data_IF_524882802256
#
_entry.id   IF_524882802256
#
_cell.length_a   1.000
_cell.length_b   1.000
_cell.length_c   1.000
_cell.angle_alpha   90.00
_cell.angle_beta   90.00
_cell.angle_gamma   90.00
#
_symmetry.space_group_name_H-M   'P 1'
#
loop_
_entity.id
_entity.type
_entity.pdbx_description
1 polymer ?
#
# COMPACT_ATOMS: atom_id res chain seq x y z
N UNK A 1 29.17 -55.41 -50.62
CA UNK A 1 28.87 -55.22 -51.78
C UNK A 1 27.99 -54.30 -51.66
N UNK A 2 27.35 -53.26 -51.99
CA UNK A 2 26.25 -52.58 -52.54
C UNK A 2 26.02 -51.94 -51.32
N UNK A 3 26.08 -50.37 -51.14
CA UNK A 3 25.27 -48.92 -51.58
C UNK A 3 23.74 -48.65 -51.70
N UNK A 4 23.62 -47.91 -50.42
CA UNK A 4 22.73 -46.82 -50.38
C UNK A 4 22.37 -46.17 -51.60
N UNK A 5 21.17 -46.02 -51.91
CA UNK A 5 20.13 -44.84 -51.39
C UNK A 5 18.67 -45.08 -51.59
N UNK A 6 17.64 -44.17 -51.11
CA UNK A 6 17.00 -43.86 -51.61
C UNK A 6 16.60 -42.10 -50.51
N UNK A 7 16.35 -41.54 -51.29
CA UNK A 7 15.96 -39.94 -50.58
C UNK A 7 13.84 -39.81 -50.80
N UNK A 8 13.51 -39.45 -49.74
CA UNK A 8 12.33 -38.08 -50.02
C UNK A 8 11.32 -38.32 -50.78
N UNK A 9 10.02 -38.33 -50.40
CA UNK A 9 8.85 -37.24 -50.13
C UNK A 9 7.61 -37.59 -49.64
N UNK A 10 7.17 -36.52 -49.12
CA UNK A 10 6.14 -35.90 -48.72
C UNK A 10 4.91 -36.26 -48.06
N UNK A 11 4.40 -36.16 -47.01
CA UNK A 11 2.86 -36.02 -46.77
C UNK A 11 2.85 -34.79 -45.33
N UNK A 12 2.04 -34.85 -44.63
CA UNK A 12 1.53 -33.29 -45.36
C UNK A 12 1.16 -32.50 -43.61
N UNK A 13 1.29 -31.08 -44.15
CA UNK A 13 0.77 -29.88 -42.55
C UNK A 13 -0.36 -30.03 -42.65
N UNK A 14 -0.95 -30.80 -41.52
CA UNK A 14 -2.35 -29.94 -40.89
C UNK A 14 -2.34 -30.37 -39.06
N UNK A 15 -1.89 -28.88 -38.25
CA UNK A 15 -3.40 -28.19 -37.15
C UNK A 15 -3.49 -29.55 -35.87
N UNK A 16 -2.67 -28.17 -34.72
CA UNK A 16 -3.10 -28.37 -33.59
C UNK A 16 -4.27 -29.66 -32.57
N UNK A 17 -2.29 -30.22 -31.89
CA UNK A 17 -2.53 -30.44 -30.75
C UNK A 17 -2.03 -29.80 -29.65
N UNK A 18 -3.24 -29.29 -29.17
CA UNK A 18 -3.23 -28.67 -27.72
C UNK A 18 -2.78 -29.62 -27.06
N UNK A 19 -0.96 -29.70 -26.17
CA UNK A 19 -0.71 -30.47 -25.23
C UNK A 19 -1.17 -29.98 -23.90
N UNK A 20 -2.28 -31.08 -23.81
CA UNK A 20 -2.84 -30.68 -22.22
C UNK A 20 -1.69 -30.31 -20.85
N UNK A 21 -1.95 -29.72 -20.01
CA UNK A 21 -1.04 -28.99 -19.15
C UNK A 21 -0.89 -30.24 -18.47
N UNK A 22 0.27 -30.69 -17.60
CA UNK A 22 0.82 -31.98 -17.18
C UNK A 22 0.25 -31.30 -15.72
N UNK A 23 -0.95 -32.21 -15.39
CA UNK A 23 -0.77 -32.20 -13.89
C UNK A 23 -0.05 -32.28 -13.00
N UNK A 24 0.23 -32.06 -12.22
CA UNK A 24 0.98 -31.90 -11.00
C UNK A 24 0.72 -32.62 -9.98
N UNK A 25 0.68 -34.15 -9.39
CA UNK A 25 -0.11 -34.78 -8.36
C UNK A 25 0.26 -34.10 -6.75
N UNK A 26 0.63 -33.49 -7.01
CA UNK A 26 1.32 -32.93 -5.54
C UNK A 26 0.51 -31.77 -4.90
N UNK A 27 -0.54 -30.97 -5.26
CA UNK A 27 -1.19 -30.00 -4.67
C UNK A 27 -2.01 -30.39 -4.59
N UNK A 28 -2.23 -30.38 -2.97
CA UNK A 28 -3.61 -30.77 -1.75
C UNK A 28 -4.23 -29.73 -1.93
N UNK A 29 -5.12 -30.03 -3.30
CA UNK A 29 -6.76 -29.20 -3.84
C UNK A 29 -7.30 -29.46 -2.72
N UNK A 30 -7.57 -28.04 -2.33
CA UNK A 30 -8.64 -27.28 -1.57
C UNK A 30 -10.24 -27.14 -2.43
N UNK A 31 -11.11 -27.69 -2.07
CA UNK A 31 -11.97 -28.00 -3.68
C UNK A 31 -12.49 -26.84 -3.85
N UNK A 32 -12.39 -25.86 -3.55
CA UNK A 32 -12.80 -24.13 -3.99
C UNK A 32 -12.22 -22.95 -4.45
N UNK A 33 -10.82 -23.34 -4.48
CA UNK A 33 -10.34 -21.98 -5.17
C UNK A 33 -9.83 -22.38 -6.86
N UNK A 34 -10.45 -21.45 -7.52
CA UNK A 34 -9.47 -21.62 -8.68
C UNK A 34 -8.25 -21.21 -8.77
N UNK A 35 -6.88 -21.82 -8.89
CA UNK A 35 -5.61 -21.40 -9.21
C UNK A 35 -5.60 -20.51 -10.38
N UNK A 36 -5.18 -19.24 -10.50
CA UNK A 36 -4.42 -18.68 -11.69
C UNK A 36 -3.17 -19.15 -12.02
N UNK A 37 -2.59 -19.48 -13.32
CA UNK A 37 -1.42 -19.49 -13.74
C UNK A 37 -0.48 -18.62 -14.16
N UNK A 38 0.67 -17.72 -13.98
CA UNK A 38 1.03 -16.97 -14.60
C UNK A 38 2.84 -17.61 -14.71
N UNK A 39 2.97 -17.82 -16.06
CA UNK A 39 4.03 -18.06 -16.95
C UNK A 39 5.45 -16.15 -17.09
N UNK A 40 5.95 -16.67 -16.49
CA UNK A 40 7.28 -15.56 -17.06
C UNK A 40 8.19 -15.94 -18.33
N UNK A 41 7.53 -15.57 -19.02
CA UNK A 41 8.26 -15.31 -20.23
C UNK A 41 10.07 -15.11 -19.87
N UNK A 42 10.09 -14.24 -19.59
CA UNK A 42 11.65 -14.04 -19.32
C UNK A 42 12.41 -15.29 -18.73
N UNK A 43 11.68 -15.85 -17.59
CA UNK A 43 12.71 -16.76 -16.72
C UNK A 43 12.26 -18.56 -16.93
N UNK A 44 11.06 -18.48 -17.69
CA UNK A 44 10.80 -20.04 -17.90
C UNK A 44 10.10 -20.15 -16.07
N UNK A 45 9.63 -19.37 -15.54
CA UNK A 45 9.11 -19.45 -14.23
C UNK A 45 7.22 -19.40 -14.25
N UNK A 46 6.73 -20.70 -13.52
CA UNK A 46 5.15 -20.83 -13.73
C UNK A 46 5.17 -20.80 -12.29
N UNK A 47 3.99 -19.98 -12.14
CA UNK A 47 3.27 -19.65 -10.37
C UNK A 47 2.11 -20.07 -10.77
N UNK A 48 1.35 -20.79 -9.64
CA UNK A 48 -0.13 -21.01 -9.82
C UNK A 48 -0.07 -19.64 -8.42
N UNK A 49 -1.34 -19.49 -7.90
CA UNK A 49 -1.85 -18.72 -7.00
C UNK A 49 -3.43 -17.93 -6.97
N UNK A 50 -4.07 -18.02 -6.23
CA UNK A 50 -4.90 -17.29 -5.95
C UNK A 50 -4.72 -15.92 -5.24
N UNK A 51 -4.11 -15.53 -4.93
CA UNK A 51 -3.49 -14.46 -4.39
C UNK A 51 -4.00 -13.17 -4.25
N UNK A 52 -4.75 -12.33 -3.33
CA UNK A 52 -4.41 -12.29 -2.23
C UNK A 52 -5.47 -13.19 -1.89
N UNK A 53 -6.76 -13.60 -1.58
CA UNK A 53 -7.98 -14.84 -1.63
C UNK A 53 -7.23 -15.79 -0.32
N UNK A 54 -5.64 -16.06 -1.52
CA UNK A 54 -4.59 -17.31 -0.57
C UNK A 54 -3.64 -16.82 -0.06
N UNK A 55 -2.70 -16.91 0.67
CA UNK A 55 -1.94 -16.63 0.96
C UNK A 55 -0.69 -17.11 0.14
N UNK A 56 -0.98 -18.85 0.19
CA UNK A 56 -0.08 -19.50 -0.52
C UNK A 56 0.20 -19.36 -2.54
N UNK A 57 1.53 -19.54 -2.95
CA UNK A 57 2.06 -19.67 -4.02
C UNK A 57 2.67 -20.62 -4.18
N UNK A 58 2.55 -21.37 -5.13
CA UNK A 58 3.27 -22.25 -5.86
C UNK A 58 4.32 -21.82 -7.20
N UNK A 59 5.55 -21.92 -7.20
CA UNK A 59 6.28 -22.18 -8.17
C UNK A 59 7.02 -23.17 -9.09
N UNK A 60 6.90 -23.41 -10.17
CA UNK A 60 7.57 -24.26 -10.53
C UNK A 60 8.73 -23.71 -11.69
N UNK A 61 9.89 -23.63 -11.86
CA UNK A 61 11.20 -23.21 -12.05
C UNK A 61 11.94 -24.46 -13.00
N UNK A 62 12.20 -24.22 -13.76
CA UNK A 62 12.89 -24.84 -14.86
C UNK A 62 14.34 -24.84 -14.41
N UNK A 63 15.40 -25.29 -14.36
CA UNK A 63 16.95 -25.24 -14.44
C UNK A 63 17.51 -26.91 -15.07
N UNK A 64 17.79 -26.95 -16.40
CA UNK A 64 18.71 -27.39 -16.94
C UNK A 64 17.71 -28.59 -17.70
N UNK A 65 16.35 -28.28 -17.91
CA UNK A 65 15.68 -29.58 -17.96
C UNK A 65 14.75 -29.88 -17.31
N UNK A 66 15.25 -29.40 -15.39
CA UNK A 66 14.29 -30.33 -14.48
C UNK A 66 13.65 -29.03 -13.82
N UNK A 67 12.65 -29.76 -12.93
CA UNK A 67 11.38 -28.71 -12.58
C UNK A 67 11.73 -28.91 -11.54
N UNK A 68 11.59 -27.71 -10.61
CA UNK A 68 12.43 -27.53 -9.20
C UNK A 68 11.09 -27.04 -8.43
N UNK A 69 10.21 -27.43 -7.41
CA UNK A 69 9.00 -27.06 -7.55
C UNK A 69 9.10 -26.15 -5.93
N UNK A 70 8.58 -25.23 -5.83
CA UNK A 70 8.63 -24.09 -4.28
C UNK A 70 7.22 -23.78 -4.04
N UNK A 71 7.36 -23.70 -2.79
CA UNK A 71 6.11 -23.21 -2.35
C UNK A 71 6.65 -22.06 -1.54
N UNK A 72 5.67 -21.06 -1.55
CA UNK A 72 5.62 -19.94 -0.71
C UNK A 72 4.39 -20.09 0.14
N UNK A 73 4.17 -18.66 1.05
CA UNK A 73 3.02 -18.46 2.02
C UNK A 73 3.44 -16.92 2.16
N UNK A 74 3.02 -16.06 1.81
CA UNK A 74 3.14 -14.57 2.07
C UNK A 74 2.51 -14.41 3.47
N UNK A 75 3.23 -14.11 4.33
CA UNK A 75 2.68 -13.23 5.41
C UNK A 75 2.12 -12.17 5.19
N UNK A 76 3.37 -11.23 4.86
CA UNK A 76 3.29 -9.67 4.56
C UNK A 76 3.70 -9.11 2.98
N UNK A 77 3.61 -8.44 2.86
CA UNK A 77 3.85 -7.96 1.11
C UNK A 77 4.83 -7.33 1.00
N UNK A 78 4.86 -6.35 2.17
CA UNK A 78 5.74 -5.63 2.13
C UNK A 78 5.67 -4.08 0.92
N UNK A 79 6.01 -2.79 1.01
CA UNK A 79 6.46 -2.31 0.40
C UNK A 79 7.72 -1.84 -0.52
N UNK A 80 8.05 -1.03 -1.95
CA UNK A 80 9.05 -0.49 -1.92
C UNK A 80 9.02 1.11 -1.69
N UNK A 81 10.40 1.12 -0.81
CA UNK A 81 10.57 3.17 -0.38
C UNK A 81 11.07 3.43 -1.72
N UNK A 82 10.87 4.84 -0.95
CA UNK A 82 11.16 5.61 -2.68
C UNK A 82 12.64 5.50 -3.23
N UNK A 83 13.41 5.12 -2.61
CA UNK A 83 14.97 5.16 -2.96
C UNK A 83 14.67 3.19 -2.59
N UNK A 84 14.53 2.58 -3.91
CA UNK A 84 14.59 0.82 -3.95
C UNK A 84 15.69 0.37 -4.34
N UNK A 85 16.17 -0.46 -3.19
CA UNK A 85 17.33 -1.74 -3.67
C UNK A 85 16.89 -2.76 -4.63
N UNK A 86 18.16 -2.69 -5.63
CA UNK A 86 17.64 -3.87 -6.75
C UNK A 86 18.39 -4.96 -5.97
N UNK A 87 18.23 -6.41 -6.25
CA UNK A 87 18.96 -7.92 -6.01
C UNK A 87 20.23 -7.47 -6.84
N UNK A 88 20.82 -7.53 -6.60
CA UNK A 88 22.44 -8.06 -7.45
C UNK A 88 22.21 -8.73 -9.07
N UNK A 89 22.70 -7.81 -10.10
CA UNK A 89 22.24 -8.76 -11.44
C UNK A 89 23.25 -9.84 -11.74
N UNK A 90 21.87 -10.62 -12.19
CA UNK A 90 21.94 -11.81 -12.66
C UNK A 90 21.72 -12.70 -13.77
N UNK A 91 22.22 -12.67 -15.12
CA UNK A 91 21.72 -12.96 -16.39
C UNK A 91 20.92 -12.00 -17.05
N UNK A 92 21.21 -10.41 -16.67
CA UNK A 92 20.33 -9.22 -17.04
C UNK A 92 19.65 -8.87 -16.11
N UNK A 93 18.97 -9.79 -15.08
CA UNK A 93 17.83 -9.75 -14.55
C UNK A 93 18.41 -9.24 -13.44
N UNK A 94 17.82 -8.19 -12.36
CA UNK A 94 17.87 -8.35 -10.99
C UNK A 94 16.38 -7.70 -10.03
N UNK A 95 15.89 -7.78 -9.25
CA UNK A 95 14.48 -7.98 -8.60
C UNK A 95 14.57 -6.42 -7.96
N UNK A 96 13.43 -5.81 -7.98
CA UNK A 96 13.39 -4.69 -6.64
C UNK A 96 13.01 -5.54 -5.00
N UNK A 97 13.91 -5.16 -3.99
CA UNK A 97 13.80 -5.42 -2.80
C UNK A 97 12.97 -5.08 -2.28
N UNK A 98 11.19 -5.10 -1.98
CA UNK A 98 10.58 -4.98 -1.04
C UNK A 98 10.82 -4.51 0.54
N UNK A 99 10.49 -3.39 1.30
CA UNK A 99 10.79 -2.99 2.64
C UNK A 99 9.40 -3.88 3.39
N UNK A 100 9.76 -4.16 4.81
CA UNK A 100 9.08 -5.61 5.49
C UNK A 100 7.94 -6.18 5.22
N UNK A 101 8.69 -7.43 4.10
CA UNK A 101 8.55 -8.63 3.38
C UNK A 101 8.61 -9.52 4.47
N UNK A 102 7.79 -10.66 4.13
CA UNK A 102 7.83 -11.46 4.82
C UNK A 102 7.35 -12.60 3.85
N UNK A 103 7.71 -13.83 4.03
CA UNK A 103 7.29 -15.16 3.46
C UNK A 103 8.09 -16.28 4.13
N UNK A 104 7.25 -17.18 3.89
CA UNK A 104 7.29 -18.71 4.90
C UNK A 104 7.65 -19.44 3.48
N UNK A 105 8.64 -20.79 3.61
CA UNK A 105 8.90 -21.36 2.28
C UNK A 105 9.56 -22.48 3.19
N UNK A 106 10.25 -23.70 2.63
CA UNK A 106 10.66 -24.62 3.15
C UNK A 106 12.61 -24.70 2.36
N UNK A 107 13.18 -24.75 2.89
CA UNK A 107 14.86 -24.58 2.91
C UNK A 107 15.56 -25.92 3.16
N UNK A 108 15.89 -27.07 2.97
CA UNK A 108 16.27 -27.92 3.11
C UNK A 108 15.35 -28.92 4.28
N UNK A 109 14.41 -29.06 3.82
CA UNK A 109 13.13 -29.64 4.25
C UNK A 109 12.66 -28.83 5.53
N UNK A 110 13.23 -27.77 6.17
CA UNK A 110 12.50 -26.92 7.18
C UNK A 110 12.33 -25.94 6.83
N UNK A 111 10.84 -25.20 7.49
CA UNK A 111 10.19 -24.06 7.41
C UNK A 111 10.86 -23.16 7.92
N UNK A 112 11.08 -22.02 7.06
CA UNK A 112 12.04 -20.85 7.74
C UNK A 112 11.21 -19.52 7.12
N UNK A 113 10.96 -18.56 7.95
CA UNK A 113 10.28 -17.11 7.67
C UNK A 113 11.37 -16.26 6.93
N UNK A 114 11.68 -15.78 5.83
CA UNK A 114 12.32 -14.94 5.17
C UNK A 114 11.97 -13.69 5.39
N UNK A 115 12.53 -12.48 5.87
CA UNK A 115 12.12 -11.45 6.11
C UNK A 115 13.00 -10.41 5.24
N UNK A 116 12.93 -8.98 4.88
CA UNK A 116 13.51 -7.78 4.35
C UNK A 116 13.16 -6.65 4.49
N UNK A 117 14.31 -6.01 5.67
CA UNK A 117 13.75 -4.16 5.91
C UNK A 117 14.85 -3.75 6.41
N UNK A 118 14.83 -2.42 5.85
CA UNK A 118 15.48 -1.43 5.02
C UNK A 118 15.69 -0.63 6.77
N UNK A 119 17.43 -0.67 6.58
CA UNK A 119 17.43 0.16 7.77
C UNK A 119 18.07 1.74 7.14
N UNK A 120 17.94 2.60 7.49
CA UNK A 120 17.94 3.87 7.36
C UNK A 120 18.93 4.59 8.61
N UNK A 121 20.53 4.49 8.24
CA UNK A 121 21.32 5.07 9.17
C UNK A 121 22.36 5.85 7.77
N UNK A 122 23.25 6.29 7.53
CA UNK A 122 24.11 6.78 6.66
C UNK A 122 23.93 6.15 5.30
N UNK A 123 24.12 5.07 5.46
CA UNK A 123 23.80 4.29 4.30
C UNK A 123 22.21 3.76 3.94
N UNK A 124 21.58 3.57 2.87
CA UNK A 124 20.52 2.74 3.04
C UNK A 124 20.95 1.21 2.66
N UNK A 125 20.53 0.42 3.59
CA UNK A 125 21.23 -0.89 3.43
C UNK A 125 19.69 -1.82 3.73
N UNK A 126 19.60 -3.11 2.91
CA UNK A 126 18.84 -4.33 3.66
C UNK A 126 19.10 -5.03 4.36
N UNK A 127 18.30 -5.19 5.58
CA UNK A 127 18.68 -6.44 6.72
C UNK A 127 17.36 -7.68 5.69
N UNK A 128 18.66 -8.68 5.26
CA UNK A 128 18.08 -10.10 4.95
C UNK A 128 18.00 -10.94 6.30
N UNK A 129 16.75 -11.73 6.92
CA UNK A 129 16.92 -12.51 7.90
C UNK A 129 16.30 -13.66 7.37
N UNK A 130 16.66 -15.04 7.76
CA UNK A 130 15.89 -16.21 7.74
C UNK A 130 15.60 -16.55 8.80
N UNK A 131 14.44 -16.89 9.49
CA UNK A 131 14.27 -17.35 10.79
C UNK A 131 13.51 -18.85 10.60
N UNK A 132 13.62 -19.58 11.84
CA UNK A 132 13.34 -20.56 12.02
C UNK A 132 13.12 -21.18 12.85
N UNK A 133 12.46 -22.39 13.70
CA UNK A 133 12.07 -23.13 14.94
C UNK A 133 12.80 -24.04 14.87
N UNK A 134 13.99 -23.87 15.88
CA UNK A 134 14.82 -25.25 16.39
C UNK A 134 14.05 -26.30 16.97
N UNK A 135 15.04 -27.23 17.14
CA UNK A 135 14.00 -28.80 17.83
C UNK A 135 13.69 -28.72 19.14
N UNK A 136 13.67 -27.67 19.71
CA UNK A 136 13.19 -27.33 21.04
C UNK A 136 12.35 -26.13 20.95
N UNK A 137 11.70 -26.05 19.87
CA UNK A 137 10.61 -24.98 19.63
C UNK A 137 11.25 -23.56 19.76
N UNK A 138 12.59 -23.31 19.92
CA UNK A 138 12.89 -21.94 20.13
C UNK A 138 13.15 -21.27 18.27
N UNK A 139 12.54 -19.74 18.54
CA UNK A 139 12.72 -18.96 17.39
C UNK A 139 14.38 -18.65 17.34
N UNK A 140 15.27 -19.18 16.20
CA UNK A 140 16.63 -18.54 15.81
C UNK A 140 16.43 -17.83 14.46
N UNK A 141 17.18 -17.24 14.40
CA UNK A 141 17.64 -16.24 13.03
C UNK A 141 19.21 -15.70 12.84
N UNK A 142 19.01 -15.96 11.39
CA UNK A 142 20.35 -15.69 10.73
C UNK A 142 19.85 -14.26 10.21
N UNK A 143 20.99 -13.56 9.90
CA UNK A 143 20.81 -12.57 8.92
C UNK A 143 22.00 -11.68 8.26
N UNK A 144 21.73 -11.03 6.78
CA UNK A 144 22.91 -10.28 5.81
C UNK A 144 22.68 -8.80 5.51
N UNK A 145 23.54 -8.43 5.36
CA UNK A 145 23.51 -7.10 4.78
C UNK A 145 24.11 -7.00 3.90
N UNK A 146 24.21 -8.29 2.88
CA UNK A 146 25.05 -8.10 1.86
C UNK A 146 24.10 -8.70 1.04
N UNK A 147 23.22 -9.65 0.81
CA UNK A 147 22.50 -10.09 0.23
C UNK A 147 21.22 -11.23 0.90
N UNK A 148 20.35 -11.37 0.38
CA UNK A 148 19.17 -12.79 0.24
C UNK A 148 20.07 -14.01 0.32
N UNK A 149 20.78 -14.12 -0.36
CA UNK A 149 21.52 -15.74 -0.57
C UNK A 149 22.44 -15.87 0.57
N UNK A 150 23.06 -14.77 1.10
CA UNK A 150 24.05 -14.81 1.88
C UNK A 150 23.57 -15.18 3.31
N UNK A 151 22.40 -14.67 3.14
CA UNK A 151 21.16 -15.08 4.57
C UNK A 151 21.16 -16.52 4.36
N UNK A 152 20.98 -16.92 2.94
CA UNK A 152 20.46 -18.27 3.34
C UNK A 152 21.71 -19.56 3.01
N UNK A 153 22.96 -18.84 3.23
CA UNK A 153 23.89 -19.88 3.45
C UNK A 153 23.94 -19.16 4.58
N UNK A 154 24.09 -18.64 5.29
CA UNK A 154 24.32 -18.83 7.03
C UNK A 154 23.77 -19.96 7.99
N UNK A 155 22.32 -19.97 7.11
CA UNK A 155 21.21 -20.78 7.57
C UNK A 155 21.87 -22.15 7.31
N UNK A 156 22.11 -22.56 6.41
CA UNK A 156 22.70 -23.39 6.02
C UNK A 156 23.78 -24.16 6.64
N UNK A 157 24.67 -23.42 6.61
CA UNK A 157 25.71 -23.47 7.61
C UNK A 157 25.92 -23.63 9.32
N UNK A 158 24.70 -23.36 9.51
CA UNK A 158 24.48 -22.96 10.95
C UNK A 158 23.71 -24.28 11.49
N UNK A 159 22.98 -25.14 10.35
CA UNK A 159 21.50 -26.10 10.49
C UNK A 159 22.22 -27.35 9.77
N UNK A 160 22.98 -27.16 8.95
CA UNK A 160 23.21 -28.67 8.06
C UNK A 160 24.50 -28.45 7.88
N UNK A 161 25.69 -28.08 8.15
CA UNK A 161 27.25 -28.30 8.13
C UNK A 161 27.31 -27.90 6.81
N UNK A 162 27.01 -27.57 6.40
CA UNK A 162 27.16 -27.00 4.49
C UNK A 162 28.15 -25.86 4.62
N UNK A 163 28.98 -25.44 4.51
CA UNK A 163 29.41 -24.26 4.80
C UNK A 163 29.83 -23.66 3.70
N UNK A 164 30.19 -24.74 2.10
CA UNK A 164 30.02 -24.40 0.74
C UNK A 164 28.84 -24.05 0.40
N UNK A 165 27.66 -24.50 0.54
CA UNK A 165 26.34 -24.43 0.07
C UNK A 165 26.07 -23.15 -0.33
N UNK A 166 25.65 -22.69 -1.47
CA UNK A 166 24.82 -21.62 -1.81
C UNK A 166 23.51 -21.43 -2.42
N UNK A 167 22.82 -21.23 -1.96
CA UNK A 167 21.25 -21.00 -2.06
C UNK A 167 20.63 -19.60 -2.92
N UNK A 168 20.36 -19.66 -3.76
CA UNK A 168 19.62 -18.64 -4.76
C UNK A 168 18.58 -17.88 -3.32
N UNK A 169 19.05 -16.46 -3.63
CA UNK A 169 18.53 -16.09 -2.25
C UNK A 169 17.40 -15.60 -2.92
N UNK A 170 17.09 -14.86 -4.51
CA UNK A 170 15.60 -14.80 -4.65
C UNK A 170 15.07 -15.44 -5.02
N UNK A 171 15.37 -16.39 -5.30
CA UNK A 171 14.57 -18.38 -5.15
C UNK A 171 13.77 -18.34 -3.96
N UNK A 172 15.36 -18.14 -2.47
CA UNK A 172 14.69 -18.45 -1.57
C UNK A 172 13.63 -17.52 -0.70
N UNK A 173 13.70 -16.25 -0.96
CA UNK A 173 12.94 -14.86 -0.35
C UNK A 173 11.56 -14.72 -1.69
N UNK A 174 11.58 -15.26 -2.73
CA UNK A 174 10.50 -15.48 -3.65
C UNK A 174 10.67 -14.16 -4.00
N UNK A 175 11.50 -13.38 -4.47
CA UNK A 175 11.85 -12.05 -5.03
C UNK A 175 11.63 -12.06 -6.79
N UNK A 176 11.76 -12.60 -7.25
CA UNK A 176 11.63 -13.25 -8.45
C UNK A 176 10.12 -13.74 -9.33
N UNK A 177 8.85 -12.82 -8.03
CA UNK A 177 7.96 -13.58 -8.19
C UNK A 177 7.63 -12.19 -8.84
N UNK A 178 7.18 -11.78 -10.17
CA UNK A 178 6.81 -10.52 -10.92
C UNK A 178 5.58 -10.70 -10.41
N UNK A 179 4.73 -11.32 -10.69
CA UNK A 179 3.01 -10.80 -10.61
C UNK A 179 2.64 -10.16 -9.31
N UNK A 180 3.50 -10.50 -8.09
CA UNK A 180 3.95 -10.01 -6.50
C UNK A 180 4.47 -8.38 -6.74
N UNK A 181 5.33 -8.05 -7.47
CA UNK A 181 5.63 -6.98 -7.83
C UNK A 181 4.77 -6.31 -8.75
N UNK A 182 4.09 -6.35 -9.48
CA UNK A 182 2.96 -5.49 -10.25
C UNK A 182 1.51 -5.59 -8.93
N UNK A 183 1.33 -5.87 -8.13
CA UNK A 183 0.21 -6.00 -6.91
C UNK A 183 1.00 -5.02 -6.43
N UNK A 184 2.19 -4.84 -5.60
CA UNK A 184 3.09 -3.95 -5.38
C UNK A 184 2.59 -2.49 -5.47
N UNK A 185 3.13 -2.18 -7.16
CA UNK A 185 2.91 -1.25 -7.89
C UNK A 185 2.08 -0.80 -7.88
N UNK A 186 0.41 -1.95 -8.07
CA UNK A 186 -0.54 -1.34 -8.14
C UNK A 186 -1.15 -0.52 -7.00
N UNK A 187 -0.69 -1.68 -5.42
CA UNK A 187 -0.98 -0.87 -4.44
C UNK A 187 -0.80 0.95 -4.20
N UNK A 188 0.60 0.37 -4.41
CA UNK A 188 1.24 1.63 -4.41
C UNK A 188 0.86 2.95 -5.43
N UNK A 189 0.16 2.94 -6.64
CA UNK A 189 -0.25 3.85 -7.57
C UNK A 189 -1.57 4.10 -7.25
N UNK A 190 -2.53 2.68 -6.50
CA UNK A 190 -3.39 3.66 -6.02
C UNK A 190 -3.83 5.05 -5.31
N UNK A 191 -4.56 5.99 -5.34
CA UNK A 191 -4.33 7.10 -4.57
C UNK A 191 -4.42 6.76 -3.46
N UNK A 192 -3.51 6.64 -2.55
CA UNK A 192 -3.60 6.35 -1.02
C UNK A 192 -4.32 7.35 -0.53
N UNK A 193 -5.01 6.97 0.27
CA UNK A 193 -6.04 7.42 1.40
C UNK A 193 -5.24 7.43 2.50
N UNK A 194 -3.88 7.22 2.47
CA UNK A 194 -3.30 7.29 3.68
C UNK A 194 -2.68 8.96 3.99
N UNK A 195 -3.15 9.80 4.10
CA UNK A 195 -2.47 10.75 4.80
C UNK A 195 -1.33 10.52 5.52
N UNK A 196 -0.50 10.79 4.98
CA UNK A 196 0.94 11.01 5.87
C UNK A 196 0.76 11.90 7.16
N UNK A 197 -0.07 11.42 8.41
CA UNK A 197 -0.74 12.59 9.57
C UNK A 197 0.64 12.34 10.83
N UNK A 198 1.66 13.77 10.23
CA UNK A 198 1.67 14.24 11.72
C UNK A 198 0.84 14.93 12.73
N UNK A 199 -0.16 14.93 12.16
CA UNK A 199 -1.04 15.35 13.24
C UNK A 199 -1.31 14.58 14.74
N UNK A 200 -0.52 15.12 15.91
CA UNK A 200 -1.14 14.70 17.07
C UNK A 200 -2.62 14.54 17.53
N UNK A 201 -2.56 13.08 18.14
CA UNK A 201 -4.10 12.59 18.10
C UNK A 201 -4.86 13.94 18.57
N UNK A 202 -6.65 13.90 18.56
CA UNK A 202 -7.65 14.84 18.99
C UNK A 202 -6.92 15.24 20.76
N UNK A 203 -7.15 13.96 20.97
CA UNK A 203 -7.24 13.31 22.14
C UNK A 203 -5.80 14.62 23.44
N UNK A 204 -4.93 14.52 22.58
CA UNK A 204 -3.34 15.39 22.89
C UNK A 204 -3.47 16.45 22.45
N UNK A 205 -4.59 17.95 21.95
CA UNK A 205 -4.57 18.80 21.68
C UNK A 205 -5.09 19.46 23.21
N UNK A 206 -3.71 20.46 23.53
CA UNK A 206 -4.35 21.00 24.52
C UNK A 206 -4.62 22.37 24.53
N UNK A 207 -5.39 22.85 23.82
CA UNK A 207 -5.83 24.52 23.36
C UNK A 207 -7.10 24.06 22.73
N UNK A 208 -8.19 24.68 22.88
CA UNK A 208 -9.67 24.48 22.56
C UNK A 208 -9.39 25.30 21.24
N UNK A 209 -8.71 25.87 20.47
CA UNK A 209 -8.50 26.52 19.05
C UNK A 209 -7.96 25.72 18.25
N UNK A 210 -6.91 24.59 18.83
CA UNK A 210 -6.28 23.91 18.01
C UNK A 210 -7.63 22.42 17.77
N UNK A 211 -8.42 22.63 18.94
CA UNK A 211 -9.52 21.56 18.72
C UNK A 211 -10.36 21.98 17.59
N UNK A 212 -10.97 23.10 17.71
CA UNK A 212 -11.53 23.70 16.82
C UNK A 212 -11.36 23.98 15.36
N UNK A 213 -9.71 23.92 15.32
CA UNK A 213 -9.15 24.31 13.91
C UNK A 213 -9.81 22.57 13.21
N UNK A 214 -9.12 21.65 13.79
CA UNK A 214 -9.38 20.48 13.54
C UNK A 214 -10.71 20.05 13.31
N UNK A 215 -11.51 20.48 13.86
CA UNK A 215 -13.03 20.26 13.85
C UNK A 215 -13.38 20.54 12.13
N UNK A 216 -12.95 21.93 12.23
CA UNK A 216 -13.47 23.01 11.54
C UNK A 216 -12.49 22.36 10.01
N UNK A 217 -11.17 21.85 9.88
CA UNK A 217 -10.99 21.07 8.79
C UNK A 217 -11.81 20.02 8.46
N UNK A 218 -11.71 19.30 9.33
CA UNK A 218 -12.77 17.98 9.07
C UNK A 218 -13.96 18.15 8.47
N UNK A 219 -15.01 19.18 8.46
CA UNK A 219 -15.94 19.86 8.12
C UNK A 219 -15.36 20.48 6.38
N UNK A 220 -14.37 20.87 6.61
CA UNK A 220 -14.35 21.21 4.95
C UNK A 220 -14.08 19.84 3.97
N UNK A 221 -13.18 19.01 4.62
CA UNK A 221 -12.76 17.95 3.85
C UNK A 221 -14.14 17.07 3.60
N UNK A 222 -15.26 16.89 4.42
CA UNK A 222 -16.49 15.69 4.15
C UNK A 222 -17.59 17.13 3.12
N UNK A 223 -17.58 18.56 3.21
CA UNK A 223 -18.23 19.34 2.65
C UNK A 223 -17.47 19.15 0.93
N UNK A 224 -16.31 18.95 0.73
CA UNK A 224 -15.73 18.41 -0.24
C UNK A 224 -16.07 17.12 -0.85
N UNK A 225 -15.80 16.69 -0.25
CA UNK A 225 -16.03 14.83 -0.27
C UNK A 225 -17.39 14.44 -0.63
N UNK A 226 -18.45 15.33 0.18
CA UNK A 226 -20.30 15.09 0.11
C UNK A 226 -20.49 15.86 -1.58
N UNK A 227 -19.93 16.71 -2.11
CA UNK A 227 -19.72 17.08 -3.22
C UNK A 227 -19.54 17.12 -4.29
N UNK A 228 -18.34 15.85 -3.92
CA UNK A 228 -17.58 14.98 -5.04
C UNK A 228 -18.63 13.43 -5.23
N UNK A 229 -19.31 13.06 -4.11
CA UNK A 229 -20.10 11.63 -3.93
C UNK A 229 -21.54 12.32 -4.55
N UNK A 230 -21.94 13.51 -4.33
CA UNK A 230 -23.29 14.17 -5.09
C UNK A 230 -22.97 13.62 -6.52
N UNK A 231 -22.09 14.20 -6.82
CA UNK A 231 -22.15 14.29 -8.74
C UNK A 231 -21.95 13.01 -8.94
N UNK A 232 -20.59 11.94 -8.84
CA UNK A 232 -20.67 10.91 -8.93
C UNK A 232 -21.98 9.77 -9.05
N UNK A 233 -22.99 10.21 -8.19
CA UNK A 233 -24.02 9.54 -7.69
C UNK A 233 -25.21 10.37 -8.33
N UNK A 234 -25.16 11.13 -9.78
CA UNK A 234 -26.31 11.84 -10.66
C UNK A 234 -26.73 12.59 -9.63
N UNK A 235 -26.70 13.17 -8.37
CA UNK A 235 -27.76 13.96 -7.54
C UNK A 235 -27.74 15.40 -7.80
N UNK A 236 -28.03 15.68 -9.45
CA UNK A 236 -28.06 16.43 -10.59
C UNK A 236 -28.77 16.99 -11.56
N UNK A 237 -29.53 18.63 -11.50
CA UNK A 237 -30.24 19.03 -12.59
C UNK A 237 -29.78 18.12 -13.70
N UNK A 238 -31.19 18.49 -14.85
CA UNK A 238 -30.51 18.38 -16.27
C UNK A 238 -29.59 19.22 -16.95
N UNK A 239 -28.94 20.52 -16.07
CA UNK A 239 -28.48 21.30 -16.19
C UNK A 239 -26.55 20.82 -15.72
N UNK A 240 -26.56 19.64 -15.04
CA UNK A 240 -25.42 19.27 -14.51
C UNK A 240 -25.00 19.76 -13.00
N UNK A 241 -25.79 20.54 -12.39
CA UNK A 241 -25.77 20.93 -11.08
C UNK A 241 -26.61 20.54 -9.92
N UNK A 242 -25.48 20.18 -9.17
CA UNK A 242 -26.20 19.78 -7.90
C UNK A 242 -27.15 20.24 -7.35
N UNK A 243 -28.09 19.34 -7.11
CA UNK A 243 -29.31 19.60 -6.25
C UNK A 243 -30.02 19.27 -5.14
N UNK A 244 -28.61 18.34 -4.62
CA UNK A 244 -28.71 18.01 -3.06
C UNK A 244 -27.85 19.24 -2.54
N UNK A 245 -28.16 19.47 -1.15
CA UNK A 245 -27.15 20.04 0.04
C UNK A 245 -27.05 19.62 1.36
N UNK A 246 -25.87 19.36 1.85
CA UNK A 246 -25.51 19.35 3.12
C UNK A 246 -25.95 20.27 4.34
N UNK A 247 -26.98 20.13 5.30
CA UNK A 247 -27.29 20.97 6.09
C UNK A 247 -26.58 20.67 7.07
N UNK A 248 -26.35 19.59 7.94
CA UNK A 248 -25.53 19.58 9.38
C UNK A 248 -24.96 17.98 9.65
N UNK A 249 -24.09 18.13 10.18
CA UNK A 249 -23.40 16.88 11.09
C UNK A 249 -23.19 16.82 12.34
N UNK A 250 -23.92 16.48 13.30
CA UNK A 250 -23.43 15.81 14.32
C UNK A 250 -22.50 15.07 14.82
N UNK A 251 -21.66 15.40 15.44
CA UNK A 251 -20.51 14.64 16.06
C UNK A 251 -20.22 14.17 17.22
N UNK A 252 -20.17 13.50 17.78
CA UNK A 252 -19.78 13.05 18.97
C UNK A 252 -18.23 12.52 19.88
N UNK A 253 -17.98 13.77 20.27
CA UNK A 253 -16.44 13.16 20.43
C UNK A 253 -16.33 13.35 21.96
N UNK A 254 -15.71 12.68 22.83
CA UNK A 254 -15.56 12.08 24.05
C UNK A 254 -16.46 12.55 24.80
N UNK A 255 -17.67 12.52 24.49
CA UNK A 255 -18.94 12.90 25.40
C UNK A 255 -19.48 13.91 25.39
N UNK A 256 -18.86 15.05 24.32
CA UNK A 256 -19.39 16.27 23.73
C UNK A 256 -20.33 16.27 22.70
N UNK A 257 -21.55 17.09 22.07
CA UNK A 257 -21.75 17.27 21.03
C UNK A 257 -21.09 18.31 20.08
N UNK A 258 -20.74 18.32 18.85
CA UNK A 258 -20.66 19.29 18.24
C UNK A 258 -21.35 18.73 17.21
N UNK A 259 -21.86 20.08 16.62
CA UNK A 259 -22.84 20.18 15.50
C UNK A 259 -21.88 20.99 14.15
N UNK A 260 -21.50 20.65 13.25
CA UNK A 260 -21.12 21.19 11.97
C UNK A 260 -22.10 21.34 11.31
N UNK A 261 -22.40 22.78 10.97
CA UNK A 261 -23.49 23.60 10.55
C UNK A 261 -22.87 23.46 8.54
N UNK A 262 -23.31 23.43 7.84
CA UNK A 262 -23.51 23.31 6.36
C UNK A 262 -23.91 24.40 5.59
N UNK A 263 -24.98 24.83 6.40
CA UNK A 263 -25.52 25.77 5.14
C UNK A 263 -24.33 26.98 5.04
N UNK A 264 -24.92 27.09 3.63
CA UNK A 264 -24.39 28.01 3.11
C UNK A 264 -24.95 29.62 3.80
N UNK A 265 -24.09 30.22 4.97
CA UNK A 265 -24.20 31.13 5.50
C UNK A 265 -23.84 31.83 4.53
N UNK A 266 -25.68 32.65 3.55
CA UNK A 266 -25.51 33.38 2.64
C UNK A 266 -24.04 34.55 2.93
N UNK A 267 -23.10 34.49 2.11
CA UNK A 267 -21.60 35.30 2.14
C UNK A 267 -22.29 36.90 2.41
N UNK A 268 -23.57 37.33 1.74
CA UNK A 268 -24.55 38.20 1.97
C UNK A 268 -24.93 38.77 3.06
N UNK A 269 -25.55 37.75 4.34
CA UNK A 269 -25.78 38.16 4.92
C UNK A 269 -24.62 38.20 6.17
N UNK A 270 -23.52 37.69 6.42
CA UNK A 270 -22.68 38.00 7.15
C UNK A 270 -22.13 39.21 6.47
N UNK A 271 -21.96 39.70 5.31
CA UNK A 271 -21.55 41.15 4.61
C UNK A 271 -22.15 42.25 5.40
N UNK A 272 -24.17 42.09 5.19
CA UNK A 272 -24.36 42.67 5.70
C UNK A 272 -24.72 43.28 7.08
N UNK A 273 -24.48 42.16 8.00
CA UNK A 273 -24.12 42.46 9.54
C UNK A 273 -22.63 43.52 9.57
N UNK A 274 -21.57 42.76 9.12
CA UNK A 274 -20.56 43.64 9.19
C UNK A 274 -20.96 45.17 8.75
N UNK A 275 -21.32 45.33 7.62
CA UNK A 275 -21.60 46.32 7.11
C UNK A 275 -22.58 47.62 7.70
N UNK A 276 -23.71 46.79 8.50
CA UNK A 276 -24.58 47.06 9.84
C UNK A 276 -23.43 47.99 10.96
N UNK A 277 -22.31 47.29 11.55
CA UNK A 277 -21.59 47.62 12.63
C UNK A 277 -20.99 48.87 12.28
N UNK A 278 -20.78 48.70 11.16
CA UNK A 278 -19.82 49.81 10.40
C UNK A 278 -20.41 50.97 10.41
N UNK A 279 -21.28 50.82 9.72
CA UNK A 279 -22.64 51.78 9.65
C UNK A 279 -22.88 52.83 11.13
N UNK A 280 -23.25 51.85 11.60
CA UNK A 280 -23.61 52.14 12.84
C UNK A 280 -22.65 53.06 13.61
N UNK A 281 -21.45 52.34 13.77
CA UNK A 281 -20.03 53.23 14.40
C UNK A 281 -19.70 54.60 13.48
N UNK A 282 -19.92 54.85 12.16
CA UNK A 282 -20.08 55.82 11.26
C UNK A 282 -20.75 56.75 11.55
N UNK A 283 -21.99 56.20 11.78
CA UNK A 283 -23.40 57.39 11.75
C UNK A 283 -23.73 57.38 13.66
N UNK A 284 -23.20 57.07 14.67
CA UNK A 284 -22.83 56.99 16.06
C UNK A 284 -21.29 57.78 16.36
N UNK A 285 -20.50 58.08 15.67
CA UNK A 285 -19.24 58.76 15.96
C UNK A 285 -18.51 57.77 16.82
N UNK A 286 -18.08 57.11 17.00
CA UNK A 286 -17.84 55.68 18.28
C UNK A 286 -16.10 55.59 17.24
N UNK A 287 -15.16 56.09 18.22
CA UNK A 287 -13.67 55.86 17.69
C UNK A 287 -13.55 54.50 17.49
N UNK A 288 -12.57 54.77 16.54
CA UNK A 288 -12.20 53.20 16.54
C UNK A 288 -11.32 52.31 17.42
N UNK A 289 -11.01 53.17 18.80
CA UNK A 289 -10.71 53.27 19.91
C UNK A 289 -11.00 52.32 21.26
N UNK A 290 -12.67 53.09 21.00
CA UNK A 290 -13.84 53.07 21.64
C UNK A 290 -14.44 51.59 20.93
N UNK A 291 -14.67 51.55 19.99
CA UNK A 291 -15.17 50.38 19.79
C UNK A 291 -14.50 48.75 20.10
N UNK A 292 -13.01 49.16 20.00
CA UNK A 292 -12.26 48.36 20.62
C UNK A 292 -12.26 48.23 21.84
N UNK A 293 -12.27 48.94 22.83
CA UNK A 293 -12.55 48.69 24.14
C UNK A 293 -13.97 48.75 24.40
N UNK A 294 -15.10 48.53 23.96
CA UNK A 294 -16.27 48.27 23.81
C UNK A 294 -16.36 46.44 23.35
N UNK A 295 -15.56 46.20 22.64
CA UNK A 295 -15.97 44.86 21.85
C UNK A 295 -14.88 44.12 23.03
N UNK A 296 -14.08 44.30 23.73
CA UNK A 296 -13.19 43.75 24.83
C UNK A 296 -14.38 43.32 26.30
N UNK A 297 -15.30 44.22 26.27
CA UNK A 297 -15.77 44.20 27.41
C UNK A 297 -17.16 43.36 27.12
N UNK A 298 -17.21 43.41 25.82
CA UNK A 298 -19.18 43.01 25.41
C UNK A 298 -18.17 41.29 24.50
N UNK A 299 -18.40 40.21 25.17
CA UNK A 299 -18.04 39.06 23.98
C UNK A 299 -18.89 39.00 23.11
N UNK A 300 -20.03 38.85 22.64
CA UNK A 300 -20.53 38.70 21.84
C UNK A 300 -20.20 39.69 20.46
N UNK A 301 -19.65 40.99 20.96
CA UNK A 301 -19.44 41.97 19.70
C UNK A 301 -18.06 41.70 18.89
N UNK A 302 -18.30 41.46 17.24
CA UNK A 302 -16.97 41.49 16.41
C UNK A 302 -15.91 42.12 16.71
N UNK A 303 -14.88 41.58 16.82
CA UNK A 303 -13.63 42.03 17.16
C UNK A 303 -13.22 43.03 15.90
N UNK A 304 -12.50 44.00 16.01
CA UNK A 304 -12.40 44.63 14.66
C UNK A 304 -11.14 44.07 13.73
N UNK A 305 -10.29 43.37 14.36
CA UNK A 305 -9.43 42.77 13.21
C UNK A 305 -10.58 41.99 11.79
N UNK A 306 -11.04 41.46 12.31
CA UNK A 306 -12.35 40.77 11.64
C UNK A 306 -13.66 41.77 10.69
N UNK A 307 -13.10 43.16 11.28
CA UNK A 307 -13.93 43.87 10.04
C UNK A 307 -12.97 44.62 9.04
N UNK A 308 -11.99 45.17 9.80
CA UNK A 308 -10.74 45.36 8.98
C UNK A 308 -10.08 44.42 7.85
N UNK A 309 -10.59 43.67 7.39
CA UNK A 309 -9.84 42.40 6.61
C UNK A 309 -10.79 43.02 5.27
N UNK A 310 -11.33 43.57 5.25
CA UNK A 310 -12.82 43.77 4.35
C UNK A 310 -12.42 45.35 3.32
#
# INVERSE_FOLDING_TARGET
MFRNPLSDHEVPDNILQFQTPIICDYFQKTPNEELILVNDENTQHSFFHNYPTSPYIHANRVFGGKNYPQSYKIISLGQYPTRVIYTRKEKGINYKVPNNYQVETVLNGLTVLCKTQYQFSRKIVVRYTVEWTDENGQIRSSYSLSSAGAAGSLFLKEICNKPNSRVSGTTLFGLDTSFLQQIREIIASQPQQIPANRKRCFTELTSQSQKNKRISMIGKEIATQTLTILKENKFTSSSEEIIASLEAIILKINGEIVELNFHSDNITDFTQHLDSIIRACDETLISRDSYRRLAKAVPNLIREYVIEKR
#
